data_IF_983772359021
#
_entry.id   IF_983772359021
#
_cell.length_a   1.000
_cell.length_b   1.000
_cell.length_c   1.000
_cell.angle_alpha   90.00
_cell.angle_beta   90.00
_cell.angle_gamma   90.00
#
_symmetry.space_group_name_H-M   'P 1'
#
loop_
_entity.id
_entity.type
_entity.pdbx_description
1 polymer ?
#
# COMPACT_ATOMS: atom_id res chain seq x y z
N UNK A 1 -12.85 -4.66 8.07
CA UNK A 1 -11.37 -5.12 7.80
C UNK A 1 -11.78 -5.47 6.14
N UNK A 2 -10.54 -4.70 5.66
CA UNK A 2 -10.14 -5.03 4.19
C UNK A 2 -9.97 -5.98 3.60
N UNK A 3 -10.20 -7.38 2.59
CA UNK A 3 -9.68 -8.22 2.51
C UNK A 3 -9.17 -8.98 1.43
N UNK A 4 -7.34 -8.86 0.60
CA UNK A 4 -7.14 -9.35 0.14
C UNK A 4 -6.91 -10.33 -0.02
N UNK A 5 -7.06 -11.83 -1.46
CA UNK A 5 -6.60 -12.87 -1.56
C UNK A 5 -5.33 -13.42 -2.50
N UNK A 6 -4.68 -14.43 -1.85
CA UNK A 6 -3.68 -14.90 -2.60
C UNK A 6 -3.74 -16.20 -3.35
N UNK A 7 -4.80 -16.43 -3.22
CA UNK A 7 -6.00 -17.66 -3.96
C UNK A 7 -5.16 -18.02 -5.45
N UNK A 8 -5.32 -18.78 -5.68
CA UNK A 8 -5.75 -19.11 -7.66
C UNK A 8 -6.19 -18.47 -8.06
N UNK A 9 -6.36 -17.64 -9.08
CA UNK A 9 -7.39 -16.86 -9.71
C UNK A 9 -7.95 -15.35 -9.38
N UNK A 10 -7.70 -15.09 -7.84
CA UNK A 10 -7.81 -13.47 -7.38
C UNK A 10 -7.66 -12.94 -8.35
N UNK A 11 -7.91 -11.81 -8.72
CA UNK A 11 -7.74 -10.50 -9.57
C UNK A 11 -6.93 -9.74 -9.03
N UNK A 12 -6.67 -9.74 -7.71
CA UNK A 12 -6.23 -8.53 -6.92
C UNK A 12 -4.68 -9.31 -6.52
N UNK A 13 -4.45 -10.57 -6.97
CA UNK A 13 -3.63 -11.26 -6.07
C UNK A 13 -2.22 -11.09 -6.08
N UNK A 14 -1.66 -10.70 -7.17
CA UNK A 14 0.09 -9.88 -6.86
C UNK A 14 -0.11 -8.77 -5.71
N UNK A 15 -0.84 -8.04 -5.72
CA UNK A 15 -1.20 -7.42 -4.87
C UNK A 15 -1.36 -7.62 -3.62
N UNK A 16 -2.52 -8.73 -3.26
CA UNK A 16 -2.35 -9.48 -1.79
C UNK A 16 -1.18 -10.22 -1.72
N UNK A 17 -0.15 -10.97 -2.45
CA UNK A 17 1.45 -11.38 -2.42
C UNK A 17 1.76 -10.20 -1.86
N UNK A 18 1.85 -8.87 -2.58
CA UNK A 18 3.04 -7.94 -2.04
C UNK A 18 2.50 -7.52 -0.26
N UNK A 19 0.91 -7.19 -0.48
CA UNK A 19 0.88 -7.32 1.26
C UNK A 19 1.45 -8.36 1.89
N UNK A 20 0.76 -9.59 2.41
CA UNK A 20 1.68 -10.61 2.66
C UNK A 20 3.07 -10.24 2.54
N UNK A 21 3.57 -10.22 1.76
CA UNK A 21 5.01 -9.87 2.03
C UNK A 21 5.50 -8.64 2.68
N UNK A 22 4.80 -7.85 3.02
CA UNK A 22 4.98 -6.79 3.65
C UNK A 22 4.83 -6.55 5.19
N UNK A 23 3.83 -7.58 5.33
CA UNK A 23 3.02 -7.98 6.69
C UNK A 23 4.71 -9.21 7.32
N UNK A 24 4.93 -10.32 6.54
CA UNK A 24 5.29 -11.69 7.33
C UNK A 24 6.74 -11.07 7.14
N UNK A 25 7.52 -10.25 5.89
CA UNK A 25 8.67 -10.39 5.59
C UNK A 25 9.49 -8.96 5.24
N UNK A 26 8.87 -8.07 6.15
CA UNK A 26 9.00 -6.67 5.95
C UNK A 26 10.42 -6.10 5.53
N UNK A 27 11.70 -7.00 5.81
CA UNK A 27 12.67 -6.58 5.96
C UNK A 27 13.24 -6.96 3.78
N UNK A 28 11.98 -7.81 3.61
CA UNK A 28 12.67 -8.09 2.32
C UNK A 28 11.78 -7.52 0.57
N UNK A 29 10.95 -6.17 1.59
CA UNK A 29 10.55 -5.12 0.57
C UNK A 29 11.06 -4.34 0.38
N UNK A 30 10.97 -3.28 -0.10
CA UNK A 30 11.45 -2.41 -0.82
C UNK A 30 10.71 -0.87 -0.43
N UNK A 31 11.31 0.54 -0.06
CA UNK A 31 12.77 0.29 0.34
C UNK A 31 13.36 -0.42 1.30
N UNK A 32 14.50 -1.25 1.81
CA UNK A 32 15.05 -1.44 2.64
C UNK A 32 15.05 -0.99 3.87
N UNK A 33 14.34 -1.74 5.20
CA UNK A 33 14.68 -0.83 6.38
C UNK A 33 14.48 -1.64 7.31
N UNK A 34 15.76 -1.75 8.63
CA UNK A 34 15.95 -2.62 9.00
C UNK A 34 15.11 -3.23 10.30
N UNK A 35 14.34 -1.89 10.84
CA UNK A 35 13.50 -2.21 11.96
C UNK A 35 11.43 -1.76 11.24
N UNK A 36 11.67 -2.31 10.18
CA UNK A 36 10.69 -1.84 9.32
C UNK A 36 9.21 -2.94 10.17
N UNK A 37 8.47 -1.85 10.55
CA UNK A 37 6.75 -2.23 10.82
C UNK A 37 5.68 -1.62 10.28
N UNK A 38 5.28 -2.35 9.21
CA UNK A 38 4.18 -1.75 8.14
C UNK A 38 3.27 -1.91 9.46
N UNK A 39 2.48 -0.74 8.95
CA UNK A 39 0.59 -0.99 9.79
C UNK A 39 -0.12 -1.54 9.25
N UNK A 40 -1.51 -1.76 9.54
CA UNK A 40 -2.60 -2.12 8.85
C UNK A 40 -3.05 -3.95 9.20
N UNK A 41 -2.26 -4.51 10.34
CA UNK A 41 -2.37 -6.03 10.55
C UNK A 41 -3.48 -6.18 11.78
N UNK A 42 -3.32 -4.82 12.64
CA UNK A 42 -3.62 -5.12 14.23
C UNK A 42 -4.59 -3.93 14.79
N UNK A 43 -5.84 -3.84 15.30
CA UNK A 43 -6.47 -2.88 15.60
C UNK A 43 -5.72 -1.68 16.18
N UNK A 44 -4.38 -2.20 16.79
CA UNK A 44 -3.56 -1.61 17.82
C UNK A 44 -2.85 -0.33 16.49
N UNK A 45 -2.56 -0.61 14.77
CA UNK A 45 -1.93 -0.01 14.07
C UNK A 45 -2.69 0.20 13.30
N UNK A 46 -3.83 0.57 12.89
CA UNK A 46 -5.27 0.28 11.69
C UNK A 46 -4.43 1.26 10.31
N UNK A 47 -5.43 1.84 9.36
CA UNK A 47 -5.02 2.41 8.32
C UNK A 47 -6.22 3.12 8.65
N UNK A 48 -5.70 4.46 8.41
CA UNK A 48 -7.29 5.60 8.45
C UNK A 48 -6.96 6.27 6.65
N UNK A 49 -8.16 5.91 6.22
CA UNK A 49 -8.27 6.68 5.00
C UNK A 49 -8.07 8.12 5.02
N UNK A 50 -7.06 8.40 3.91
CA UNK A 50 -7.15 10.04 3.93
C UNK A 50 -7.97 10.44 2.22
N UNK A 51 -8.71 11.38 2.10
CA UNK A 51 -9.35 12.04 0.85
C UNK A 51 -8.56 13.25 0.18
N UNK A 52 -7.60 13.65 1.33
CA UNK A 52 -6.50 14.97 0.50
C UNK A 52 -5.74 15.08 -0.57
N UNK A 53 -6.24 15.30 -1.74
CA UNK A 53 -5.51 15.13 -3.08
C UNK A 53 -3.81 15.11 -3.33
N UNK A 54 -3.48 16.11 -2.35
CA UNK A 54 -2.22 16.69 -2.52
C UNK A 54 -1.41 15.30 -1.62
N UNK A 55 -1.94 14.93 -0.34
CA UNK A 55 -1.53 13.91 0.47
C UNK A 55 -1.08 12.84 -0.60
N UNK A 56 -2.46 12.24 -1.28
CA UNK A 56 -2.35 11.01 -2.12
C UNK A 56 -1.06 11.06 -2.74
N UNK A 57 -1.27 12.39 -3.57
CA UNK A 57 -0.58 12.82 -4.75
C UNK A 57 1.48 12.40 -4.08
N UNK A 58 1.47 13.01 -3.18
CA UNK A 58 3.14 12.95 -2.36
C UNK A 58 2.90 11.45 -1.50
N UNK A 59 2.61 10.65 -1.46
CA UNK A 59 2.11 9.22 -1.46
C UNK A 59 3.02 8.71 -2.41
N UNK A 60 1.93 8.76 -3.62
CA UNK A 60 2.30 8.25 -5.13
C UNK A 60 3.84 8.77 -5.08
N UNK A 61 3.98 9.41 -5.49
CA UNK A 61 5.23 10.41 -5.72
C UNK A 61 6.63 9.73 -5.19
N UNK A 62 6.18 9.55 -3.55
CA UNK A 62 7.19 8.99 -2.67
C UNK A 62 7.44 7.70 -3.23
N UNK A 63 6.62 6.84 -3.12
CA UNK A 63 6.25 5.29 -3.89
C UNK A 63 7.20 5.34 -5.22
N UNK A 64 6.61 6.02 -6.11
CA UNK A 64 7.42 5.64 -7.60
C UNK A 64 8.95 5.73 -7.87
N UNK A 65 8.85 6.77 -6.50
CA UNK A 65 10.38 7.21 -6.53
C UNK A 65 11.46 6.33 -6.10
N UNK A 66 10.90 5.26 -4.99
CA UNK A 66 11.41 4.02 -4.83
C UNK A 66 11.02 2.79 -6.08
N UNK A 67 9.84 3.00 -6.44
CA UNK A 67 10.01 1.87 -7.86
C UNK A 67 11.12 1.84 -8.54
N UNK A 68 11.54 3.45 -9.19
CA UNK A 68 12.39 3.87 -10.00
C UNK A 68 13.74 3.53 -9.44
N UNK A 69 14.17 3.76 -8.08
CA UNK A 69 15.63 3.62 -7.82
C UNK A 69 15.65 2.10 -7.85
N UNK A 70 14.38 0.88 -7.54
CA UNK A 70 15.23 0.03 -7.14
C UNK A 70 15.24 -0.98 -8.43
N UNK A 71 13.96 -1.06 -9.38
CA UNK A 71 13.82 -1.38 -10.62
C UNK A 71 14.24 -0.85 -11.73
N UNK A 72 14.91 0.54 -11.53
CA UNK A 72 15.19 1.78 -12.97
C UNK A 72 13.63 2.29 -13.45
N UNK A 73 14.05 3.29 -14.68
CA UNK A 73 13.04 4.17 -14.80
C UNK A 73 12.07 3.21 -15.33
N UNK A 74 12.16 2.23 -16.21
CA UNK A 74 11.31 1.29 -17.09
C UNK A 74 10.79 0.18 -16.67
N UNK A 75 10.38 0.41 -15.12
CA UNK A 75 9.98 -0.73 -14.44
C UNK A 75 8.74 -1.20 -14.68
N UNK A 76 7.75 -0.20 -15.45
CA UNK A 76 6.48 -0.26 -16.13
C UNK A 76 6.33 -1.28 -17.29
N UNK A 77 7.20 -1.67 -17.30
CA UNK A 77 7.91 -2.83 -18.97
C UNK A 77 6.71 -2.36 -20.13
N UNK A 78 6.70 -0.68 -20.37
CA UNK A 78 6.14 -0.39 -21.54
C UNK A 78 4.25 -0.28 -20.83
N UNK A 79 4.36 -0.23 -19.65
CA UNK A 79 2.92 -0.05 -19.22
C UNK A 79 2.06 -1.40 -18.48
N UNK A 80 3.13 -2.30 -19.02
CA UNK A 80 2.35 -3.79 -18.02
C UNK A 80 2.47 -3.65 -17.00
N UNK A 81 2.99 -2.91 -16.70
CA UNK A 81 3.40 -3.30 -14.71
C UNK A 81 3.01 -1.20 -13.95
N UNK A 82 2.81 -1.60 -13.05
CA UNK A 82 2.45 -0.81 -12.04
C UNK A 82 3.37 -0.56 -10.76
N UNK A 83 3.77 0.73 -10.40
CA UNK A 83 4.29 0.56 -8.98
C UNK A 83 3.32 0.16 -7.33
N UNK A 84 2.70 -0.99 -7.35
CA UNK A 84 2.06 -1.18 -6.16
C UNK A 84 2.68 -0.20 -4.78
N UNK A 85 1.80 -0.10 -3.99
CA UNK A 85 2.37 0.64 -2.73
C UNK A 85 1.59 0.47 -1.39
N UNK A 86 2.34 -0.19 -0.51
CA UNK A 86 1.94 -0.72 1.01
C UNK A 86 2.35 0.54 2.00
N UNK A 87 1.63 1.03 3.05
CA UNK A 87 0.06 1.25 3.51
C UNK A 87 0.10 2.20 1.68
N UNK A 88 -1.03 2.43 1.46
CA UNK A 88 -1.93 2.58 -0.03
C UNK A 88 -1.59 4.09 0.06
N UNK A 89 -1.68 4.55 -1.15
CA UNK A 89 -1.99 6.51 -1.11
C UNK A 89 -2.70 6.97 -0.95
N UNK A 90 -4.23 6.05 -0.95
CA UNK A 90 -5.06 6.83 -0.22
C UNK A 90 -5.24 6.70 1.42
N UNK A 91 -4.05 6.34 2.06
CA UNK A 91 -3.85 6.19 3.76
C UNK A 91 -3.31 7.31 3.89
N UNK A 92 -3.18 7.98 5.37
CA UNK A 92 -2.29 8.68 6.07
C UNK A 92 -1.03 8.13 5.99
N UNK A 93 -1.16 6.81 6.37
CA UNK A 93 0.56 5.79 6.42
C UNK A 93 0.86 5.47 5.40
N UNK A 94 0.44 6.28 4.07
CA UNK A 94 1.68 6.09 2.88
C UNK A 94 2.96 6.44 2.43
N UNK A 95 3.31 6.47 1.57
CA UNK A 95 4.41 6.47 1.27
C UNK A 95 5.43 7.66 1.84
N UNK A 96 4.70 8.96 1.94
CA UNK A 96 5.06 10.04 2.27
C UNK A 96 4.61 10.48 4.03
N UNK A 97 4.29 9.61 4.72
CA UNK A 97 3.79 9.85 6.05
C UNK A 97 5.04 10.35 7.05
N UNK A 98 6.21 10.45 6.34
CA UNK A 98 6.94 10.62 7.41
C UNK A 98 7.65 12.62 6.72
N UNK A 99 6.90 12.75 5.85
CA UNK A 99 6.97 13.85 5.27
C UNK A 99 6.11 14.65 6.03
N UNK A 100 4.80 14.26 6.07
CA UNK A 100 3.72 14.80 6.91
C UNK A 100 3.45 14.74 8.75
N UNK A 101 4.64 13.87 9.46
CA UNK A 101 4.67 13.70 10.35
C UNK A 101 5.81 13.36 11.01
N UNK A 102 6.63 14.18 11.80
CA UNK A 102 8.00 14.08 12.46
C UNK A 102 8.39 12.54 12.92
N UNK A 103 7.44 12.60 13.77
CA UNK A 103 7.80 11.27 14.56
C UNK A 103 7.51 9.65 13.30
N UNK A 104 6.92 9.84 12.35
CA UNK A 104 6.98 8.45 11.47
C UNK A 104 7.89 8.19 11.06
N UNK A 105 8.18 6.76 10.81
CA UNK A 105 9.73 6.26 10.34
C UNK A 105 9.76 6.56 8.77
N UNK A 106 10.38 7.09 8.55
CA UNK A 106 11.14 7.53 7.27
C UNK A 106 11.50 5.39 6.55
N UNK A 107 10.79 5.36 5.72
CA UNK A 107 10.72 4.09 4.91
C UNK A 107 9.77 2.86 5.34
N UNK A 108 9.04 3.25 6.22
CA UNK A 108 8.08 2.20 7.00
C UNK A 108 6.68 2.09 5.59
N UNK A 109 6.91 2.17 4.69
CA UNK A 109 5.92 1.48 3.60
C UNK A 109 6.98 0.32 2.51
N UNK A 110 6.84 -0.29 1.91
CA UNK A 110 7.04 -1.17 0.61
C UNK A 110 6.04 -0.95 -0.49
N UNK A 111 7.21 -0.78 -1.90
CA UNK A 111 6.62 -0.89 -2.88
C UNK A 111 7.41 -1.98 -3.95
N UNK A 112 6.20 -2.27 -4.74
CA UNK A 112 6.62 -3.46 -5.60
C UNK A 112 6.04 -3.28 -7.11
N UNK A 113 6.41 -3.08 -8.18
CA UNK A 113 6.17 -3.28 -9.28
C UNK A 113 5.68 -4.44 -9.72
N UNK A 114 3.96 -4.89 -10.17
CA UNK A 114 3.14 -5.56 -10.42
C UNK A 114 2.82 -5.28 -11.62
N UNK A 115 1.87 -6.32 -11.89
CA UNK A 115 0.98 -6.40 -13.19
C UNK A 115 -0.27 -5.03 -13.12
N UNK A 116 -0.14 -4.53 -14.16
CA UNK A 116 -1.46 -3.67 -14.07
C UNK A 116 -2.75 -4.06 -13.68
N UNK A 117 -3.66 -5.13 -14.18
CA UNK A 117 -3.86 -5.79 -14.21
C UNK A 117 -4.69 -6.11 -12.47
N UNK A 118 -3.72 -6.98 -12.06
CA UNK A 118 -3.49 -7.06 -10.65
C UNK A 118 -4.07 -5.55 -9.74
N UNK A 119 -3.10 -4.51 -9.84
CA UNK A 119 -2.46 -3.72 -9.39
C UNK A 119 -4.38 -2.75 -9.33
N UNK A 120 -4.89 -2.62 -10.23
CA UNK A 120 -6.25 -1.94 -10.82
C UNK A 120 -6.93 -2.49 -10.09
N UNK A 121 -7.46 -4.36 -9.86
CA UNK A 121 -8.05 -4.65 -9.43
C UNK A 121 -7.95 -4.55 -7.81
N UNK A 122 -6.75 -4.31 -7.11
CA UNK A 122 -6.27 -4.24 -5.86
C UNK A 122 -7.15 -2.80 -5.40
N UNK A 123 -6.61 -1.22 -6.40
CA UNK A 123 -7.42 -0.49 -6.05
C UNK A 123 -8.93 -0.31 -6.09
N UNK A 124 -9.72 -1.04 -7.05
CA UNK A 124 -10.96 -0.91 -7.28
C UNK A 124 -11.65 -1.85 -6.03
N UNK A 125 -11.13 -2.90 -5.61
CA UNK A 125 -11.63 -3.39 -4.23
C UNK A 125 -11.21 -2.37 -3.04
N UNK A 126 -10.50 -2.00 -2.60
CA UNK A 126 -10.21 -0.92 -1.85
C UNK A 126 -11.15 0.48 -2.28
N UNK A 127 -11.46 0.76 -2.82
CA UNK A 127 -12.56 1.79 -3.30
C UNK A 127 -13.51 1.54 -2.92
N UNK A 128 -14.19 0.23 -3.80
CA UNK A 128 -14.83 -0.62 -2.96
C UNK A 128 -15.74 -0.61 -1.41
N UNK A 129 -14.41 -1.30 -0.79
CA UNK A 129 -14.48 -1.05 0.78
C UNK A 129 -14.77 0.15 1.09
N UNK A 130 -14.19 0.77 0.92
CA UNK A 130 -14.45 2.20 1.23
C UNK A 130 -15.93 2.75 1.17
N UNK A 131 -16.38 2.38 0.35
CA UNK A 131 -17.19 3.09 -0.12
C UNK A 131 -18.98 2.35 0.82
N UNK A 132 -18.57 0.99 0.48
CA UNK A 132 -19.36 0.03 1.14
C UNK A 132 -19.60 -0.14 2.96
N UNK A 133 -18.16 0.11 3.75
CA UNK A 133 -18.34 0.32 5.02
C UNK A 133 -18.48 1.64 5.29
N UNK A 134 -18.64 2.65 4.40
CA UNK A 134 -18.91 4.32 4.45
C UNK A 134 -17.41 4.53 5.20
N UNK A 135 -16.10 4.04 5.13
CA UNK A 135 -14.58 4.61 6.01
C UNK A 135 -14.79 5.91 5.84
N UNK A 136 -14.90 7.03 6.92
CA UNK A 136 -14.97 8.02 6.35
C UNK A 136 -13.28 8.89 6.43
N UNK A 137 -12.91 9.80 5.86
CA UNK A 137 -11.49 10.69 6.07
C UNK A 137 -11.13 10.96 7.43
N UNK A 138 -9.84 10.39 8.28
CA UNK A 138 -9.21 11.08 9.39
C UNK A 138 -8.77 9.69 9.93
N UNK A 139 -8.04 10.09 11.01
CA UNK A 139 -7.87 9.17 12.13
C UNK A 139 -8.52 8.46 13.55
N UNK A 140 -10.00 8.48 13.33
CA UNK A 140 -11.24 7.86 14.39
C UNK A 140 -12.07 6.97 13.68
N UNK A 141 -11.41 6.81 11.96
CA UNK A 141 -12.30 5.17 11.43
C UNK A 141 -11.04 4.42 10.68
N UNK A 142 -10.23 3.89 11.70
CA UNK A 142 -9.09 2.71 11.56
C UNK A 142 -10.16 1.71 10.75
N UNK A 143 -9.04 1.06 10.08
CA UNK A 143 -9.15 -0.24 9.26
C UNK A 143 -8.12 -1.06 9.06
N UNK A 144 -8.49 -2.49 9.13
CA UNK A 144 -6.78 -3.27 9.20
C UNK A 144 -7.23 -4.15 7.95
N UNK A 145 -6.20 -4.71 6.97
CA UNK A 145 -5.99 -5.50 5.92
C UNK A 145 -5.81 -6.72 6.56
N UNK A 146 -6.97 -7.98 5.59
CA UNK A 146 -6.54 -9.17 6.36
C UNK A 146 -6.06 -9.83 4.69
N UNK A 147 -4.91 -10.24 4.94
CA UNK A 147 -4.67 -11.54 4.08
C UNK A 147 -5.93 -12.85 3.70
N UNK A 148 -6.42 -13.03 2.38
CA UNK A 148 -6.64 -15.02 2.63
C UNK A 148 -6.52 -15.67 1.65
N UNK A 149 -6.26 -17.01 1.60
CA UNK A 149 -5.81 -17.70 1.03
C UNK A 149 -6.44 -18.94 0.22
#
# INVERSE_FOLDING_TARGET
MLNYSTKDGAEERAAAQHIKTAFTKPQDTKPYMSAKKVPGQTPDQPLHRTVNKARKEDNRKAAVKQCKRYWGANYTHGGTRECDEYPFATTYEGAAEHDHDPDAKKFNFSVKPIAKEDNGAGGSLLLSFYAKNRIIDGMEDGFIVKIVS
#
